data_IF_371305522383
#
_entry.id   IF_371305522383
#
_cell.length_a   1.000
_cell.length_b   1.000
_cell.length_c   1.000
_cell.angle_alpha   90.00
_cell.angle_beta   90.00
_cell.angle_gamma   90.00
#
_symmetry.space_group_name_H-M   'P 1'
#
loop_
_entity.id
_entity.type
_entity.pdbx_description
1 polymer ?
#
# COMPACT_ATOMS: atom_id res chain seq x y z
N UNK A 1 -0.22 14.60 -10.93
CA UNK A 1 -0.05 13.79 -9.57
C UNK A 1 1.38 13.53 -9.11
N UNK A 2 1.22 13.83 -7.62
CA UNK A 2 2.82 13.40 -7.41
C UNK A 2 2.79 12.51 -6.53
N UNK A 3 3.45 11.39 -6.24
CA UNK A 3 3.70 10.12 -5.51
C UNK A 3 4.88 11.05 -4.80
N UNK A 4 4.82 10.63 -3.44
CA UNK A 4 6.07 11.10 -2.29
C UNK A 4 5.92 10.36 -1.11
N UNK A 5 6.93 10.18 -0.19
CA UNK A 5 7.11 9.72 1.27
C UNK A 5 6.47 10.67 1.89
N UNK A 6 5.34 9.53 2.55
CA UNK A 6 4.29 10.45 3.98
C UNK A 6 5.15 11.30 4.90
N UNK A 7 4.06 12.59 5.23
CA UNK A 7 4.72 13.37 6.12
C UNK A 7 3.87 12.93 7.45
N UNK A 8 4.86 13.15 8.72
CA UNK A 8 3.93 13.11 10.37
C UNK A 8 2.64 13.37 10.15
N UNK A 9 2.37 14.64 9.50
CA UNK A 9 1.28 15.40 9.82
C UNK A 9 -0.02 15.02 8.79
N UNK A 10 0.54 13.95 7.75
CA UNK A 10 -0.17 13.03 7.11
C UNK A 10 -1.21 12.32 7.24
N UNK A 11 -0.42 11.59 8.52
CA UNK A 11 -1.05 10.34 8.99
C UNK A 11 -2.20 10.01 9.06
N UNK A 12 -3.29 11.23 9.85
CA UNK A 12 -4.15 11.11 9.93
C UNK A 12 -5.24 10.88 8.76
N UNK A 13 -4.38 11.67 7.90
CA UNK A 13 -5.41 11.84 6.23
C UNK A 13 -5.02 10.25 5.77
N UNK A 14 -4.37 9.60 5.75
CA UNK A 14 -4.14 8.77 5.35
C UNK A 14 -4.85 7.57 6.13
N UNK A 15 -5.23 7.63 7.20
CA UNK A 15 -5.83 6.66 7.93
C UNK A 15 -7.12 7.15 7.69
N UNK A 16 -7.45 8.37 7.37
CA UNK A 16 -9.21 8.59 7.15
C UNK A 16 -9.63 8.19 5.57
N UNK A 17 -8.63 7.98 4.77
CA UNK A 17 -8.29 7.29 3.20
C UNK A 17 -8.87 5.95 3.52
N UNK A 18 -7.77 4.90 4.35
CA UNK A 18 -8.18 4.10 4.73
C UNK A 18 -9.04 3.16 5.17
N UNK A 19 -9.96 4.24 5.86
CA UNK A 19 -11.37 3.88 6.42
C UNK A 19 -12.23 4.21 4.94
N UNK A 20 -12.66 4.97 4.94
CA UNK A 20 -13.13 5.33 3.49
C UNK A 20 -12.77 4.04 2.26
N UNK A 21 -12.15 3.03 2.78
CA UNK A 21 -11.58 1.85 1.73
C UNK A 21 -12.20 0.82 2.38
N UNK A 22 -12.69 1.13 3.24
CA UNK A 22 -13.06 -0.46 3.58
C UNK A 22 -11.55 -0.64 4.47
N UNK A 23 -10.81 -0.41 5.50
CA UNK A 23 -9.74 -0.62 6.18
C UNK A 23 -10.60 -0.27 7.76
N UNK A 24 -10.40 -1.22 8.36
CA UNK A 24 -11.36 -1.16 9.93
C UNK A 24 -10.27 -1.21 11.48
N UNK A 25 -10.36 -2.39 11.44
CA UNK A 25 -9.81 -2.49 12.96
C UNK A 25 -8.34 -2.46 12.78
N UNK A 26 -7.29 -2.90 12.09
CA UNK A 26 -6.05 -2.62 12.10
C UNK A 26 -5.56 -1.15 11.99
N UNK A 27 -6.46 -0.16 11.44
CA UNK A 27 -6.17 1.48 11.68
C UNK A 27 -7.06 2.22 12.58
N UNK A 28 -8.14 1.60 13.33
CA UNK A 28 -8.74 2.13 13.98
C UNK A 28 -8.09 2.87 15.40
N UNK A 29 -7.24 2.75 15.48
CA UNK A 29 -6.32 3.43 16.40
C UNK A 29 -4.90 4.58 16.43
N UNK A 30 -5.31 5.47 16.26
CA UNK A 30 -4.55 6.11 15.28
C UNK A 30 -2.79 6.55 16.14
N UNK A 31 -2.63 5.93 16.91
CA UNK A 31 -1.04 5.80 17.22
C UNK A 31 -0.74 4.25 17.11
N UNK A 32 -1.60 3.47 16.93
CA UNK A 32 -1.08 2.50 16.18
C UNK A 32 -0.54 2.15 15.13
N UNK A 33 -1.50 2.99 14.35
CA UNK A 33 -1.55 2.99 12.87
C UNK A 33 0.08 4.37 12.44
N UNK A 34 -0.07 4.95 13.10
CA UNK A 34 1.51 5.84 13.11
C UNK A 34 2.28 5.24 13.22
N UNK A 35 2.65 4.43 14.57
CA UNK A 35 3.86 3.45 14.98
C UNK A 35 4.01 2.27 13.47
N UNK A 36 3.32 1.97 12.86
CA UNK A 36 3.23 1.26 11.56
C UNK A 36 3.62 2.04 10.65
N UNK A 37 3.34 3.06 10.01
CA UNK A 37 3.79 3.54 8.98
C UNK A 37 5.49 4.20 9.42
N UNK A 38 5.83 4.28 10.66
CA UNK A 38 7.62 4.83 11.04
C UNK A 38 8.15 3.73 11.16
N UNK A 39 7.39 2.12 11.24
CA UNK A 39 8.39 0.84 11.45
C UNK A 39 8.34 0.41 9.53
N UNK A 40 7.82 1.14 8.57
CA UNK A 40 7.65 0.78 7.23
C UNK A 40 9.10 1.70 6.65
N UNK A 41 9.41 0.74 5.63
CA UNK A 41 10.75 1.10 4.73
C UNK A 41 10.12 1.93 3.50
N UNK A 42 8.59 1.77 3.35
CA UNK A 42 8.20 2.74 2.58
C UNK A 42 7.04 3.07 2.94
N UNK A 43 6.52 4.20 2.59
CA UNK A 43 5.31 4.83 2.99
C UNK A 43 5.15 5.88 1.97
N UNK A 44 4.02 5.40 0.80
CA UNK A 44 4.00 6.89 0.35
C UNK A 44 2.33 7.33 0.08
N UNK A 45 2.31 8.50 -0.18
CA UNK A 45 1.02 9.03 -0.47
C UNK A 45 1.18 9.55 -2.10
N UNK A 46 0.09 9.52 -2.39
CA UNK A 46 -0.07 10.50 -4.06
C UNK A 46 -1.41 11.07 -3.58
N UNK A 47 -0.44 12.52 -4.36
CA UNK A 47 -1.18 14.21 -4.48
C UNK A 47 -1.63 14.62 -5.36
N UNK A 48 -2.97 15.09 -5.36
CA UNK A 48 -3.15 15.38 -6.48
C UNK A 48 -4.44 17.01 -5.74
N UNK A 49 -3.70 17.97 -6.46
CA UNK A 49 -4.58 19.05 -5.86
C UNK A 49 -4.13 19.84 -4.65
N UNK A 50 -3.27 19.33 -4.14
CA UNK A 50 -3.17 19.21 -2.90
C UNK A 50 -3.57 18.43 -1.33
N UNK A 51 -4.59 17.78 -2.32
CA UNK A 51 -5.25 16.65 -1.50
C UNK A 51 -4.49 15.16 -1.23
N UNK A 52 -4.25 14.23 -0.61
CA UNK A 52 -4.17 13.30 -0.38
C UNK A 52 -5.16 12.07 -0.78
N UNK A 53 -4.76 11.49 -1.77
CA UNK A 53 -5.86 10.61 -2.57
C UNK A 53 -5.48 8.98 -3.20
N UNK A 54 -4.30 9.08 -2.50
CA UNK A 54 -3.89 7.50 -2.55
C UNK A 54 -2.53 7.38 -0.95
N UNK A 55 -2.52 6.12 -0.68
CA UNK A 55 -1.68 5.79 0.01
C UNK A 55 -1.17 4.05 -0.11
N UNK A 56 0.38 3.73 0.05
CA UNK A 56 0.85 2.98 -0.37
C UNK A 56 1.47 2.80 1.16
N UNK A 57 1.97 1.57 1.85
CA UNK A 57 2.65 1.06 2.60
C UNK A 57 3.22 -0.18 2.42
N UNK A 58 4.79 -0.43 2.45
CA UNK A 58 5.56 -1.88 2.67
C UNK A 58 6.59 -2.08 3.70
N UNK A 59 6.54 -3.02 3.56
CA UNK A 59 8.09 -3.36 4.31
C UNK A 59 9.28 -3.97 3.57
N UNK A 60 10.23 -3.85 3.35
CA UNK A 60 11.60 -4.31 2.58
C UNK A 60 12.59 -4.08 3.29
N UNK A 61 13.52 -5.49 3.14
CA UNK A 61 14.77 -4.88 2.96
C UNK A 61 15.62 -4.13 1.99
N UNK A 62 14.96 -3.99 1.39
CA UNK A 62 15.46 -3.30 -0.18
C UNK A 62 16.20 -4.07 -0.82
N UNK A 63 16.61 -5.34 -0.48
CA UNK A 63 17.91 -6.57 -1.15
C UNK A 63 16.95 -7.70 -1.81
N UNK A 64 16.16 -8.61 -0.82
CA UNK A 64 15.45 -9.81 -1.56
C UNK A 64 13.83 -9.84 -1.03
N UNK A 65 14.07 -9.02 -0.40
CA UNK A 65 12.45 -9.49 0.17
C UNK A 65 11.35 -8.59 0.37
N UNK A 66 10.24 -8.23 -0.12
CA UNK A 66 9.01 -7.04 -0.17
C UNK A 66 7.78 -7.48 0.20
N UNK A 67 6.86 -6.64 1.27
CA UNK A 67 5.48 -6.95 1.82
C UNK A 67 4.97 -5.69 1.05
N UNK A 68 4.28 -5.67 0.32
CA UNK A 68 3.02 -4.73 0.83
C UNK A 68 1.82 -4.95 1.12
N UNK A 69 1.50 -4.26 2.29
CA UNK A 69 1.11 -4.26 3.07
C UNK A 69 -0.45 -3.35 3.27
N UNK A 70 -0.28 -2.44 2.49
CA UNK A 70 -1.61 -1.41 2.53
C UNK A 70 -1.45 -0.55 1.26
N UNK A 71 -3.03 -0.64 0.31
CA UNK A 71 -2.80 0.31 -0.86
C UNK A 71 -4.36 0.46 -1.15
N UNK A 72 -4.98 2.32 -0.92
CA UNK A 72 -5.76 2.86 -1.16
C UNK A 72 -5.99 3.85 -1.67
N UNK A 73 -7.17 4.12 -2.89
CA UNK A 73 -7.29 5.10 -3.48
C UNK A 73 -8.25 5.70 -3.24
N UNK A 74 -8.67 6.77 -3.38
CA UNK A 74 -10.01 7.67 -3.06
C UNK A 74 -10.93 7.03 -3.82
N UNK A 75 -12.30 6.66 -3.55
CA UNK A 75 -13.35 6.10 -3.83
C UNK A 75 -13.88 6.70 -5.49
N UNK A 76 -13.65 8.11 -4.96
CA UNK A 76 -13.84 8.87 -6.74
C UNK A 76 -12.66 9.13 -7.59
N UNK A 77 -11.31 8.32 -7.04
CA UNK A 77 -10.21 8.46 -8.36
C UNK A 77 -9.58 7.12 -8.51
N UNK A 78 -10.44 6.17 -8.02
CA UNK A 78 -10.23 5.10 -8.53
C UNK A 78 -10.16 4.59 -9.76
N UNK A 79 -9.90 3.81 -10.47
CA UNK A 79 -9.65 3.96 -12.11
C UNK A 79 -8.96 4.63 -12.84
N UNK A 80 -8.06 5.53 -11.99
CA UNK A 80 -7.14 6.94 -12.83
C UNK A 80 -5.81 6.42 -13.34
N UNK A 81 -5.64 5.20 -12.59
CA UNK A 81 -3.79 4.73 -12.54
C UNK A 81 -3.35 5.04 -11.29
N UNK A 82 -3.76 5.88 -10.11
CA UNK A 82 -3.00 6.28 -8.60
C UNK A 82 -2.44 5.11 -8.17
N UNK A 83 -3.26 4.05 -8.07
CA UNK A 83 -2.60 2.74 -7.43
C UNK A 83 -1.79 2.02 -8.39
N UNK A 84 -2.05 2.01 -9.54
CA UNK A 84 -0.55 1.42 -10.48
C UNK A 84 0.61 2.52 -10.24
N UNK A 85 0.53 4.05 -10.26
CA UNK A 85 1.69 4.67 -10.14
C UNK A 85 1.95 4.22 -8.70
N UNK A 86 1.50 3.86 -7.49
CA UNK A 86 2.10 4.32 -6.05
C UNK A 86 2.83 3.04 -6.13
N UNK A 87 2.03 1.47 -6.47
CA UNK A 87 2.50 -0.03 -6.43
C UNK A 87 4.08 0.21 -7.67
N UNK A 88 3.85 0.87 -8.58
CA UNK A 88 5.16 0.78 -9.38
C UNK A 88 6.41 1.62 -8.95
N UNK A 89 6.07 2.79 -8.03
CA UNK A 89 7.00 3.69 -6.86
C UNK A 89 7.66 2.63 -5.89
N UNK A 90 6.82 1.82 -5.42
CA UNK A 90 7.06 1.10 -4.71
C UNK A 90 7.85 -0.27 -4.82
N UNK A 91 7.63 -0.69 -6.07
CA UNK A 91 8.30 -1.99 -6.47
C UNK A 91 10.08 -1.47 -6.63
N UNK A 92 10.19 -0.01 -7.38
CA UNK A 92 11.02 0.57 -8.03
C UNK A 92 11.93 -0.56 -9.06
N UNK A 93 13.40 -1.05 -9.48
CA UNK A 93 13.71 -1.07 -10.34
C UNK A 93 14.52 -1.93 -10.30
N UNK A 94 15.05 -2.83 -8.84
CA UNK A 94 15.75 -3.18 -8.25
C UNK A 94 15.30 -4.99 -8.60
N UNK A 95 15.65 -5.97 -9.88
CA UNK A 95 15.17 -7.32 -10.40
C UNK A 95 14.78 -8.23 -9.42
N UNK A 96 15.73 -8.00 -7.78
CA UNK A 96 16.36 -9.23 -7.27
C UNK A 96 15.28 -9.28 -5.74
N UNK A 97 14.39 -8.87 -5.92
CA UNK A 97 13.49 -8.21 -5.17
C UNK A 97 12.57 -9.05 -5.05
N UNK A 98 11.90 -10.26 -4.16
CA UNK A 98 10.41 -11.09 -4.66
C UNK A 98 9.36 -10.09 -3.56
N UNK A 99 8.78 -9.42 -4.27
CA UNK A 99 7.56 -9.02 -3.84
C UNK A 99 6.11 -9.55 -3.17
N UNK A 100 5.89 -9.67 -2.11
CA UNK A 100 4.49 -10.46 -1.70
C UNK A 100 3.74 -9.33 -1.39
N UNK A 101 2.32 -9.95 -1.61
CA UNK A 101 0.91 -9.14 -0.98
C UNK A 101 0.04 -10.40 -0.55
N UNK A 102 -1.18 -9.88 -0.15
CA UNK A 102 -2.53 -10.47 0.61
C UNK A 102 -3.59 -9.89 -0.75
N UNK A 103 -4.29 -10.43 -1.53
CA UNK A 103 -4.93 -10.19 -2.38
C UNK A 103 -6.43 -10.80 -2.16
N UNK A 104 -7.00 -10.45 -0.87
CA UNK A 104 -8.25 -10.91 -0.47
C UNK A 104 -9.39 -10.92 -0.91
N UNK A 105 -9.84 -9.47 -1.05
CA UNK A 105 -10.95 -8.91 -1.79
C UNK A 105 -11.12 -9.57 -2.75
N UNK A 106 -12.22 -8.90 -3.75
CA UNK A 106 -13.10 -9.27 -4.71
C UNK A 106 -12.38 -8.50 -5.83
N UNK A 107 -12.13 -8.89 -6.92
CA UNK A 107 -11.94 -7.48 -7.88
C UNK A 107 -10.11 -7.15 -8.01
N UNK A 108 -9.23 -7.39 -6.83
CA UNK A 108 -7.98 -6.59 -6.92
C UNK A 108 -6.89 -7.25 -7.47
N UNK A 109 -7.66 -8.94 -7.49
CA UNK A 109 -6.48 -10.30 -8.10
C UNK A 109 -6.45 -9.33 -9.47
N UNK A 110 -7.17 -9.14 -10.59
CA UNK A 110 -6.78 -8.43 -11.77
C UNK A 110 -6.11 -7.81 -11.75
N UNK A 111 -5.66 -6.47 -10.28
CA UNK A 111 -5.45 -5.65 -10.97
C UNK A 111 -3.44 -5.33 -10.68
N UNK A 112 -3.58 -6.74 -9.69
CA UNK A 112 -1.97 -7.04 -9.26
C UNK A 112 -1.45 -7.78 -10.26
N UNK A 113 -2.44 -8.70 -11.05
CA UNK A 113 -2.28 -9.43 -11.85
C UNK A 113 -1.39 -8.38 -13.52
N UNK A 114 -2.30 -7.50 -13.30
CA UNK A 114 -1.74 -6.60 -14.41
C UNK A 114 -0.84 -5.99 -14.40
N UNK A 115 0.06 -5.94 -13.25
CA UNK A 115 1.43 -5.42 -12.60
C UNK A 115 2.18 -6.35 -12.60
N UNK A 116 1.76 -7.49 -13.22
CA UNK A 116 2.96 -8.83 -12.51
C UNK A 116 3.38 -9.89 -11.56
N UNK A 117 1.90 -9.52 -11.16
CA UNK A 117 1.68 -10.38 -9.69
C UNK A 117 1.20 -11.57 -10.38
N UNK A 118 1.64 -12.63 -9.52
CA UNK A 118 0.85 -14.49 -9.35
C UNK A 118 0.72 -14.49 -8.68
N UNK A 119 -0.20 -16.02 -8.52
CA UNK A 119 -0.67 -16.75 -7.23
C UNK A 119 0.90 -17.35 -6.86
N UNK A 120 0.60 -17.34 -5.98
CA UNK A 120 2.02 -18.12 -5.27
C UNK A 120 2.20 -19.93 -5.00
N UNK A 121 2.65 -20.84 -5.34
CA UNK A 121 2.49 -21.88 -4.94
C UNK A 121 3.59 -22.08 -3.70
N UNK A 122 4.11 -21.29 -3.10
CA UNK A 122 5.24 -21.78 -2.36
C UNK A 122 5.31 -20.96 -0.96
N UNK A 123 4.28 -19.62 -1.37
CA UNK A 123 4.44 -18.83 -0.18
C UNK A 123 3.27 -19.36 0.87
N UNK A 124 3.57 -19.55 1.90
CA UNK A 124 2.75 -19.81 3.17
C UNK A 124 2.36 -18.62 4.33
N UNK A 125 1.21 -18.36 4.84
CA UNK A 125 0.92 -17.63 5.97
C UNK A 125 0.13 -18.26 7.22
N UNK A 126 1.24 -17.32 8.29
CA UNK A 126 0.29 -17.29 9.40
C UNK A 126 -0.42 -16.30 9.74
N UNK A 127 -1.75 -16.28 10.28
CA UNK A 127 -2.55 -15.20 10.68
C UNK A 127 -1.97 -15.13 11.97
N UNK A 128 -2.90 -14.07 12.26
CA UNK A 128 -2.66 -12.97 13.89
C UNK A 128 -3.48 -14.16 14.54
N UNK A 129 -3.40 -14.15 15.89
CA UNK A 129 -3.87 -14.68 16.61
C UNK A 129 -4.94 -14.18 17.93
#
# INVERSE_FOLDING_TARGET
>A
MNIRPIRPEEFESARVLLSACGWTKKIEDPEVFAASIRASQIALVAEVGGQIVGFLRAITDGIFNGYISMVAVAPDRQGTGIGKALVNAALGTNPNITWVLRADRTGVQGFYTSLGFEHSAVAMERRRR
#
